data_IF_645974143991
#
_entry.id   IF_645974143991
#
_cell.length_a   1.000
_cell.length_b   1.000
_cell.length_c   1.000
_cell.angle_alpha   90.00
_cell.angle_beta   90.00
_cell.angle_gamma   90.00
#
_symmetry.space_group_name_H-M   'P 1'
#
loop_
_entity.id
_entity.type
_entity.pdbx_description
1 polymer ?
#
# COMPACT_ATOMS: atom_id res chain seq x y z
N UNK A 1 -7.17 -39.07 -13.83
CA UNK A 1 -8.08 -37.83 -13.43
C UNK A 1 -7.32 -36.77 -13.44
N UNK A 2 -7.47 -35.52 -13.74
CA UNK A 2 -6.71 -34.57 -13.51
C UNK A 2 -6.83 -34.35 -12.03
N UNK A 3 -5.61 -34.13 -11.18
CA UNK A 3 -5.49 -33.09 -10.03
C UNK A 3 -6.21 -31.41 -9.78
N UNK A 4 -6.03 -30.61 -8.53
CA UNK A 4 -6.33 -29.51 -8.02
C UNK A 4 -5.23 -29.38 -7.63
N UNK A 5 -4.44 -27.74 -8.13
CA UNK A 5 -3.65 -27.61 -7.09
C UNK A 5 -4.35 -25.69 -6.62
N UNK A 6 -4.06 -25.68 -5.41
CA UNK A 6 -3.76 -23.84 -4.88
C UNK A 6 -2.76 -23.40 -4.02
N UNK A 7 -2.02 -22.40 -4.51
CA UNK A 7 -1.28 -21.51 -4.06
C UNK A 7 -1.24 -20.44 -3.18
N UNK A 8 -0.86 -20.94 -1.96
CA UNK A 8 -1.22 -19.07 -1.07
C UNK A 8 -0.11 -18.76 -1.17
N UNK A 9 0.13 -17.52 -1.58
CA UNK A 9 1.25 -17.11 -1.86
C UNK A 9 1.56 -15.48 -0.94
N UNK A 10 2.64 -14.82 -0.42
CA UNK A 10 2.42 -13.97 0.75
C UNK A 10 3.66 -13.03 0.01
N UNK A 11 3.60 -11.69 0.40
CA UNK A 11 4.38 -10.53 -0.35
C UNK A 11 6.25 -10.67 -0.11
N UNK A 12 6.67 -11.99 0.52
CA UNK A 12 7.93 -12.45 1.16
C UNK A 12 7.78 -13.03 -0.62
N UNK A 13 7.68 -13.32 -1.59
CA UNK A 13 7.96 -14.03 -2.52
C UNK A 13 8.58 -13.19 -3.53
N UNK A 14 7.70 -11.78 -3.48
CA UNK A 14 8.16 -10.53 -3.77
C UNK A 14 9.31 -9.76 -3.83
N UNK A 15 9.81 -10.41 -2.75
CA UNK A 15 11.49 -9.09 -2.47
C UNK A 15 12.59 -10.21 -3.12
N UNK A 16 12.39 -11.23 -3.97
CA UNK A 16 13.20 -11.69 -4.70
C UNK A 16 13.26 -11.31 -6.16
N UNK A 17 11.83 -10.42 -6.40
CA UNK A 17 11.83 -9.36 -7.21
C UNK A 17 12.60 -7.85 -7.66
N UNK A 18 13.16 -8.03 -6.35
CA UNK A 18 13.33 -6.17 -5.43
C UNK A 18 12.38 -5.43 -4.96
N UNK A 19 11.16 -5.94 -5.44
CA UNK A 19 9.80 -5.03 -4.82
C UNK A 19 10.07 -4.67 -3.16
N UNK A 20 10.11 -3.97 -2.55
CA UNK A 20 10.36 -3.64 -1.42
C UNK A 20 9.48 -4.07 0.00
N UNK A 21 9.89 -4.61 1.31
CA UNK A 21 9.18 -5.00 1.84
C UNK A 21 8.43 -3.93 2.71
N UNK A 22 7.57 -4.78 3.33
CA UNK A 22 6.72 -3.47 4.63
C UNK A 22 7.30 -2.67 5.16
N UNK A 23 8.84 -3.11 5.62
CA UNK A 23 9.79 -2.45 6.38
C UNK A 23 10.10 -1.42 5.54
N UNK A 24 10.62 -1.41 4.25
CA UNK A 24 11.35 -0.74 3.19
C UNK A 24 10.98 0.54 2.95
N UNK A 25 9.00 0.32 2.43
CA UNK A 25 7.77 1.30 2.33
C UNK A 25 8.24 1.80 3.95
N UNK A 26 7.83 1.28 5.46
CA UNK A 26 8.02 1.91 6.66
C UNK A 26 8.94 3.03 6.62
N UNK A 27 10.22 2.64 6.19
CA UNK A 27 11.10 3.76 6.73
C UNK A 27 11.36 5.22 5.36
N UNK A 28 10.64 4.67 4.38
CA UNK A 28 10.79 5.51 3.29
C UNK A 28 9.25 6.29 3.65
N UNK A 29 8.60 6.36 3.84
CA UNK A 29 7.15 7.43 4.76
C UNK A 29 7.60 8.29 5.73
N UNK A 30 8.79 7.65 6.51
CA UNK A 30 9.52 8.74 7.84
C UNK A 30 10.15 9.54 7.75
N UNK A 31 11.09 9.43 6.05
CA UNK A 31 11.99 10.38 6.00
C UNK A 31 11.20 11.41 4.25
N UNK A 32 12.12 12.40 4.57
CA UNK A 32 11.68 13.23 3.48
C UNK A 32 12.34 12.82 2.05
N UNK A 33 13.30 11.97 1.99
CA UNK A 33 14.50 11.59 0.97
C UNK A 33 13.56 11.38 -0.29
N UNK A 34 14.07 12.15 -1.51
CA UNK A 34 13.87 11.96 -2.81
C UNK A 34 11.94 12.55 -3.24
N UNK A 35 11.17 13.43 -2.20
CA UNK A 35 10.03 12.96 -2.28
C UNK A 35 9.92 14.55 -2.26
N UNK A 36 9.06 15.19 -2.92
CA UNK A 36 8.47 16.12 -3.45
C UNK A 36 6.89 16.22 -3.36
N UNK A 37 6.25 17.26 -2.46
CA UNK A 37 5.27 17.51 -3.37
C UNK A 37 4.21 18.59 -4.47
N UNK A 38 3.56 17.53 -5.44
CA UNK A 38 3.17 18.33 -6.49
C UNK A 38 2.31 19.35 -6.48
N UNK A 39 1.80 20.02 -7.53
CA UNK A 39 0.58 21.23 -6.88
C UNK A 39 -0.92 20.51 -7.45
N UNK A 40 -0.69 19.73 -7.79
CA UNK A 40 -1.86 18.43 -7.73
C UNK A 40 -2.01 17.85 -6.65
N UNK A 41 -1.22 18.28 -5.72
CA UNK A 41 -1.72 17.17 -4.15
C UNK A 41 -0.83 15.65 -4.32
N UNK A 42 -0.61 15.36 -5.41
CA UNK A 42 0.11 14.02 -4.79
C UNK A 42 1.70 13.90 -4.55
N UNK A 43 2.35 13.13 -4.34
CA UNK A 43 3.43 13.37 -4.00
C UNK A 43 4.62 12.45 -5.17
N UNK A 44 5.39 13.11 -5.45
CA UNK A 44 6.38 12.58 -6.35
C UNK A 44 7.90 11.91 -6.01
N UNK A 45 8.41 10.98 -6.75
CA UNK A 45 9.24 10.64 -5.62
C UNK A 45 10.51 10.83 -6.92
N UNK A 46 11.29 11.89 -7.14
CA UNK A 46 12.62 12.44 -7.57
C UNK A 46 13.52 12.99 -7.51
N UNK A 47 14.94 13.42 -7.59
CA UNK A 47 15.90 14.17 -6.66
C UNK A 47 15.77 15.92 -7.23
N UNK A 48 14.73 16.29 -7.74
CA UNK A 48 14.05 17.72 -7.51
C UNK A 48 13.62 18.62 -6.75
N UNK A 49 13.93 18.57 -5.31
CA UNK A 49 13.42 19.40 -4.45
C UNK A 49 13.47 21.30 -5.02
N UNK A 50 12.08 21.55 -4.63
CA UNK A 50 11.95 22.87 -4.34
C UNK A 50 11.46 23.22 -3.14
N UNK A 51 12.05 24.36 -2.83
CA UNK A 51 12.27 24.99 -1.04
C UNK A 51 10.62 24.96 -0.37
N UNK A 52 9.79 25.18 -1.54
CA UNK A 52 8.24 25.03 -1.06
C UNK A 52 7.46 24.03 -0.62
N UNK A 53 8.54 22.74 -1.49
CA UNK A 53 7.73 21.39 -1.46
C UNK A 53 7.94 20.88 0.16
N UNK A 54 9.26 21.66 1.11
CA UNK A 54 9.93 21.06 2.28
C UNK A 54 8.25 21.33 3.26
N UNK A 55 7.62 22.74 3.17
CA UNK A 55 6.70 22.61 4.59
C UNK A 55 5.75 21.43 4.58
N UNK A 56 5.62 20.96 3.26
CA UNK A 56 4.01 19.82 3.93
C UNK A 56 4.78 18.88 4.42
N UNK A 57 6.14 18.58 3.89
CA UNK A 57 6.83 17.30 4.75
C UNK A 57 7.38 17.47 6.34
N UNK A 58 7.66 18.72 6.58
CA UNK A 58 7.45 19.03 7.70
C UNK A 58 6.74 19.11 8.84
N UNK A 59 5.64 19.23 8.43
CA UNK A 59 3.98 18.73 9.09
C UNK A 59 3.95 17.48 9.49
N UNK A 60 4.30 16.82 8.00
CA UNK A 60 3.52 15.26 8.49
C UNK A 60 4.61 14.16 8.40
N UNK A 61 6.13 14.23 8.49
CA UNK A 61 7.05 13.25 8.94
C UNK A 61 6.58 12.92 10.23
N UNK A 62 7.37 14.55 10.88
CA UNK A 62 7.00 14.48 12.83
C UNK A 62 5.70 14.08 12.98
N UNK A 63 4.32 14.01 12.54
CA UNK A 63 3.10 13.37 13.12
C UNK A 63 3.29 12.13 12.55
N UNK A 64 3.57 11.71 11.35
CA UNK A 64 3.77 10.05 11.24
C UNK A 64 5.11 9.46 11.89
N UNK A 65 6.27 10.10 12.37
CA UNK A 65 6.73 9.37 13.88
C UNK A 65 6.09 8.73 14.70
N UNK A 66 5.37 10.27 15.42
CA UNK A 66 4.49 10.42 16.67
C UNK A 66 3.71 9.43 16.75
N UNK A 67 3.09 8.70 15.69
CA UNK A 67 2.11 8.22 15.40
C UNK A 67 2.75 6.47 15.43
N UNK A 68 4.26 6.43 14.91
CA UNK A 68 4.94 5.00 14.83
C UNK A 68 4.98 4.70 16.59
N UNK A 69 5.55 6.30 17.28
CA UNK A 69 6.08 5.66 18.47
C UNK A 69 4.53 5.25 19.62
N UNK A 70 3.63 6.04 19.49
CA UNK A 70 2.38 5.25 20.06
C UNK A 70 1.97 4.01 19.65
N UNK A 71 1.97 3.58 18.71
CA UNK A 71 1.59 2.36 18.10
C UNK A 71 3.15 1.17 18.80
N UNK A 72 4.16 1.50 18.99
CA UNK A 72 4.80 0.74 19.18
C UNK A 72 5.37 0.55 20.81
N UNK A 73 4.42 1.66 21.54
CA UNK A 73 4.28 1.57 22.63
C UNK A 73 3.33 0.86 23.15
N UNK A 74 2.18 0.50 22.54
CA UNK A 74 1.50 -0.10 22.11
C UNK A 74 1.90 -1.95 22.25
N UNK A 75 2.30 -1.98 20.74
CA UNK A 75 2.45 -3.17 20.60
C UNK A 75 3.90 -3.92 21.38
N UNK A 76 5.25 -3.18 22.08
CA UNK A 76 5.85 -3.65 22.86
C UNK A 76 5.35 -4.23 24.48
N UNK A 77 4.33 -3.50 24.65
CA UNK A 77 3.25 -3.91 26.19
C UNK A 77 2.52 -5.18 25.52
N UNK A 78 1.89 -5.37 24.84
CA UNK A 78 0.79 -6.26 24.67
C UNK A 78 0.89 -7.35 23.33
N UNK A 79 2.07 -7.07 21.93
CA UNK A 79 2.37 -8.46 21.27
C UNK A 79 3.12 -7.90 20.54
N UNK A 80 4.06 -9.05 20.52
CA UNK A 80 5.51 -8.93 19.55
C UNK A 80 5.38 -8.98 18.48
N UNK A 81 4.94 -8.02 18.01
CA UNK A 81 5.08 -6.90 16.44
C UNK A 81 5.46 -6.20 16.09
N UNK A 82 6.24 -5.87 14.38
CA UNK A 82 7.29 -5.01 14.48
C UNK A 82 6.13 -3.85 14.04
N UNK A 83 5.64 -1.95 14.51
CA UNK A 83 4.73 -1.03 13.48
C UNK A 83 5.36 -1.32 12.12
N UNK A 84 4.24 -1.00 11.22
CA UNK A 84 4.51 -0.79 9.65
C UNK A 84 3.70 0.73 9.09
N UNK A 85 3.94 0.54 7.81
CA UNK A 85 3.12 1.56 7.39
C UNK A 85 1.61 1.26 7.79
N UNK A 86 1.35 0.05 7.04
CA UNK A 86 -0.19 0.18 7.31
C UNK A 86 -0.53 0.24 8.53
N UNK A 87 -0.28 0.16 9.70
CA UNK A 87 -0.62 0.50 11.17
C UNK A 87 -0.55 1.96 11.42
N UNK A 88 0.29 2.74 10.90
CA UNK A 88 0.64 4.36 10.93
C UNK A 88 -0.52 4.90 9.98
N UNK A 89 -0.86 4.18 8.76
CA UNK A 89 -2.00 4.67 7.72
C UNK A 89 -3.35 4.11 8.86
N UNK A 90 -3.75 3.20 9.28
CA UNK A 90 -4.77 2.63 9.46
C UNK A 90 -5.04 4.18 11.31
N UNK A 91 -3.98 3.77 12.01
CA UNK A 91 -4.20 5.20 13.02
C UNK A 91 -4.40 6.20 12.45
N UNK A 92 -3.82 6.84 11.59
CA UNK A 92 -4.22 8.26 10.78
C UNK A 92 -5.53 8.42 10.23
N UNK A 93 -5.76 7.18 9.70
CA UNK A 93 -7.67 7.36 8.95
C UNK A 93 -8.34 7.28 9.96
N UNK A 94 -8.04 6.51 11.46
CA UNK A 94 -9.15 6.71 12.47
C UNK A 94 -8.79 8.15 13.25
N UNK A 95 -8.10 8.87 12.96
CA UNK A 95 -8.36 10.11 13.56
C UNK A 95 -9.16 11.16 12.67
N UNK A 96 -8.62 11.05 11.16
CA UNK A 96 -9.23 11.57 10.42
C UNK A 96 -10.43 11.15 10.06
N UNK A 97 -11.34 10.34 10.42
CA UNK A 97 -12.87 10.01 10.46
C UNK A 97 -13.46 10.73 11.58
N UNK A 98 -12.62 10.55 12.60
CA UNK A 98 -13.14 11.08 13.84
C UNK A 98 -13.06 12.54 13.61
N UNK A 99 -12.53 13.89 13.34
CA UNK A 99 -12.57 15.04 13.05
C UNK A 99 -12.72 15.47 11.98
N UNK A 100 -12.91 14.73 10.84
CA UNK A 100 -13.95 15.73 10.09
C UNK A 100 -15.30 15.12 10.01
N UNK A 101 -15.60 14.49 10.84
CA UNK A 101 -17.33 14.35 11.72
C UNK A 101 -18.02 13.25 10.49
N UNK A 102 -16.85 12.86 9.76
CA UNK A 102 -17.32 11.76 8.85
C UNK A 102 -18.08 10.46 9.73
N UNK A 103 -16.85 10.19 10.48
CA UNK A 103 -17.42 9.30 11.33
C UNK A 103 -17.31 9.30 13.18
N UNK A 104 -18.10 9.26 13.72
CA UNK A 104 -18.33 10.06 15.29
C UNK A 104 -17.50 8.41 15.77
N UNK A 105 -16.21 8.66 16.53
CA UNK A 105 -15.41 7.26 17.06
C UNK A 105 -15.28 7.74 18.71
N UNK A 106 -16.26 7.69 19.54
CA UNK A 106 -15.51 8.09 20.96
C UNK A 106 -14.28 7.25 21.56
N UNK A 107 -13.61 6.07 20.70
CA UNK A 107 -12.73 5.79 21.55
C UNK A 107 -11.15 6.05 20.86
N UNK A 108 -11.48 7.03 19.67
CA UNK A 108 -10.51 7.68 19.50
C UNK A 108 -9.86 8.95 20.06
N UNK A 109 -11.18 9.24 20.55
CA UNK A 109 -11.02 10.85 21.21
C UNK A 109 -9.79 10.74 21.98
N UNK A 110 -9.84 9.75 22.86
CA UNK A 110 -8.32 9.72 24.18
C UNK A 110 -6.93 9.75 23.28
N UNK A 111 -6.95 9.13 22.37
CA UNK A 111 -5.32 8.93 21.87
C UNK A 111 -5.52 10.97 21.27
N UNK A 112 -6.39 11.01 20.40
CA UNK A 112 -6.47 12.76 20.01
C UNK A 112 -6.08 13.67 20.88
N UNK A 113 -6.70 13.50 22.25
CA UNK A 113 -6.38 14.57 23.06
C UNK A 113 -4.88 14.68 23.73
N UNK A 114 -4.30 13.59 23.39
CA UNK A 114 -3.08 12.87 23.78
C UNK A 114 -2.01 13.67 22.58
N UNK A 115 -2.04 13.37 21.35
CA UNK A 115 -0.85 13.66 20.81
C UNK A 115 -1.25 15.53 20.12
N UNK A 116 -3.12 16.12 20.58
CA UNK A 116 -3.08 16.90 20.71
C UNK A 116 -1.75 18.66 21.01
N UNK A 117 -1.85 17.90 21.90
CA UNK A 117 -0.33 19.07 22.71
C UNK A 117 1.05 19.23 21.69
N UNK A 118 1.42 18.10 21.53
CA UNK A 118 2.66 17.42 20.35
C UNK A 118 2.27 18.15 19.35
N UNK A 119 0.94 18.42 18.33
CA UNK A 119 1.03 18.78 17.17
C UNK A 119 1.57 20.08 17.08
N UNK A 120 0.08 20.71 18.13
CA UNK A 120 0.17 22.24 18.72
C UNK A 120 1.40 22.81 18.53
N UNK A 121 1.94 21.95 19.56
CA UNK A 121 3.63 23.01 19.66
C UNK A 121 4.94 22.47 18.55
N UNK A 122 4.60 21.56 18.00
CA UNK A 122 5.65 21.30 17.07
C UNK A 122 5.32 21.46 15.35
N UNK A 123 4.29 21.31 15.12
CA UNK A 123 3.76 21.43 13.77
C UNK A 123 3.19 22.49 13.50
N UNK A 124 3.06 23.78 14.36
CA UNK A 124 2.16 24.93 14.25
C UNK A 124 3.46 25.88 13.65
N UNK A 125 4.54 25.79 13.56
CA UNK A 125 5.50 26.33 13.49
C UNK A 125 6.23 26.59 11.70
N UNK A 126 5.52 26.52 10.73
CA UNK A 126 5.86 25.98 9.42
C UNK A 126 5.93 27.43 8.69
N UNK A 127 7.78 28.05 8.98
CA UNK A 127 7.76 28.81 8.09
C UNK A 127 6.77 28.93 6.80
N UNK A 128 6.22 30.14 5.88
CA UNK A 128 5.74 29.69 4.86
C UNK A 128 4.15 29.78 4.55
N UNK A 129 3.82 29.33 5.43
CA UNK A 129 2.32 29.11 5.67
C UNK A 129 2.08 30.31 6.74
N UNK A 130 1.82 30.88 6.31
CA UNK A 130 1.50 32.07 7.67
C UNK A 130 0.25 31.95 7.90
N UNK A 131 -0.31 31.83 8.91
CA UNK A 131 -1.63 31.90 9.83
C UNK A 131 -2.46 30.76 9.51
N UNK A 132 -2.07 29.43 8.94
CA UNK A 132 -2.94 28.29 8.82
C UNK A 132 -2.40 27.35 9.45
N UNK A 133 -2.57 26.86 11.41
CA UNK A 133 -2.31 26.33 11.67
C UNK A 133 -3.45 24.77 11.40
N UNK A 134 -2.74 24.23 10.68
CA UNK A 134 -3.55 23.05 10.04
C UNK A 134 -4.70 22.23 11.17
N UNK A 135 -5.55 22.32 10.92
CA UNK A 135 -6.50 21.30 11.28
C UNK A 135 -5.73 19.66 11.54
N UNK A 136 -6.38 18.98 12.41
CA UNK A 136 -5.65 18.00 12.50
C UNK A 136 -6.34 16.51 11.76
N UNK A 137 -7.38 16.98 11.30
CA UNK A 137 -8.33 16.36 9.92
C UNK A 137 -7.22 16.65 8.81
N UNK A 138 -6.54 17.43 8.58
CA UNK A 138 -5.76 18.04 7.00
C UNK A 138 -4.30 17.28 7.45
N UNK A 139 -3.69 17.43 8.73
CA UNK A 139 -2.67 16.72 9.17
C UNK A 139 -2.74 15.01 8.51
N UNK A 140 -3.87 14.40 8.74
CA UNK A 140 -4.22 12.93 9.17
C UNK A 140 -4.45 13.12 7.11
N UNK A 141 -5.35 13.84 6.64
CA UNK A 141 -5.60 13.49 5.22
C UNK A 141 -4.40 13.74 4.37
N UNK A 142 -3.45 14.51 4.88
CA UNK A 142 -1.79 14.88 3.67
C UNK A 142 -1.21 13.48 4.21
N UNK A 143 -0.82 13.23 5.13
CA UNK A 143 -0.49 11.90 5.45
C UNK A 143 -1.01 10.49 4.83
N UNK A 144 -2.29 10.28 5.00
CA UNK A 144 -2.62 9.16 4.20
C UNK A 144 -2.77 9.34 2.60
N UNK A 145 -2.63 10.63 1.78
CA UNK A 145 -2.23 10.99 0.67
C UNK A 145 -0.41 10.32 0.80
N UNK A 146 0.72 11.52 1.47
CA UNK A 146 1.62 10.79 1.35
C UNK A 146 1.74 9.09 1.58
N UNK A 147 1.67 8.46 2.34
CA UNK A 147 1.96 6.97 2.58
C UNK A 147 1.46 6.58 1.20
N UNK A 148 -0.12 6.49 0.48
CA UNK A 148 -0.63 5.78 -0.08
C UNK A 148 0.47 6.27 -1.39
N UNK A 149 0.90 7.55 -1.71
CA UNK A 149 1.60 7.91 -2.70
C UNK A 149 2.76 6.71 -2.91
N UNK A 150 3.47 7.15 -1.75
CA UNK A 150 4.86 6.23 -1.55
C UNK A 150 4.17 4.61 -1.67
N UNK A 151 3.66 4.23 -1.60
CA UNK A 151 3.22 2.59 -1.59
C UNK A 151 3.15 2.34 -3.12
N UNK A 152 2.22 3.05 -3.60
CA UNK A 152 1.93 2.80 -4.94
C UNK A 152 3.94 2.89 -5.46
N UNK A 153 4.15 4.28 -5.69
CA UNK A 153 5.65 4.70 -6.30
C UNK A 153 6.30 3.60 -5.97
N UNK A 154 6.27 3.17 -4.97
CA UNK A 154 7.19 1.77 -4.28
C UNK A 154 6.97 0.44 -5.12
N UNK A 155 5.62 0.01 -4.88
CA UNK A 155 5.45 -0.95 -5.45
C UNK A 155 5.09 -1.10 -7.24
N UNK A 156 4.91 0.23 -7.99
CA UNK A 156 4.68 0.03 -9.37
C UNK A 156 6.29 0.03 -9.94
N UNK A 157 7.32 -0.46 -9.38
CA UNK A 157 8.49 -0.28 -9.67
C UNK A 157 8.76 -1.82 -10.98
N UNK A 158 9.30 -1.57 -11.26
CA UNK A 158 9.49 -2.81 -12.65
C UNK A 158 10.64 -3.57 -11.90
N UNK A 159 10.00 -5.31 -11.57
CA UNK A 159 10.60 -6.00 -11.14
C UNK A 159 12.24 -6.27 -11.91
N UNK A 160 13.30 -6.58 -11.04
CA UNK A 160 14.46 -6.80 -11.52
C UNK A 160 14.89 -8.02 -11.73
N UNK A 161 13.63 -9.26 -11.43
CA UNK A 161 13.96 -10.67 -11.95
C UNK A 161 12.29 -11.18 -11.54
N UNK A 162 11.87 -12.37 -11.85
CA UNK A 162 10.60 -12.94 -11.47
C UNK A 162 10.35 -14.38 -12.00
N UNK A 163 11.66 -14.68 -11.73
CA UNK A 163 11.65 -16.15 -12.29
C UNK A 163 11.37 -17.76 -10.99
N UNK A 164 11.19 -16.55 -9.98
CA UNK A 164 11.21 -17.36 -8.93
C UNK A 164 9.35 -18.10 -8.94
N UNK A 165 8.88 -17.62 -9.71
CA UNK A 165 7.61 -18.11 -10.31
C UNK A 165 7.33 -19.27 -11.35
N UNK A 166 8.64 -19.96 -11.95
CA UNK A 166 8.91 -20.61 -13.04
C UNK A 166 8.08 -22.16 -12.48
N UNK A 167 7.70 -22.25 -11.32
CA UNK A 167 6.83 -23.40 -11.06
C UNK A 167 5.15 -23.14 -11.32
N UNK A 168 4.88 -22.12 -11.82
CA UNK A 168 3.74 -21.82 -12.18
C UNK A 168 3.56 -22.07 -13.89
N UNK A 169 4.55 -21.83 -14.22
CA UNK A 169 5.04 -22.28 -16.06
C UNK A 169 4.81 -23.91 -15.74
N UNK A 170 5.57 -24.48 -15.21
CA UNK A 170 5.76 -26.05 -14.70
C UNK A 170 4.40 -26.46 -15.00
N UNK A 171 3.52 -26.09 -13.83
CA UNK A 171 2.02 -26.82 -13.46
C UNK A 171 1.47 -26.34 -14.81
N UNK A 172 1.51 -25.33 -15.61
CA UNK A 172 0.61 -24.84 -16.59
C UNK A 172 1.01 -26.16 -17.98
N UNK A 173 2.25 -25.77 -18.04
CA UNK A 173 2.98 -27.09 -19.00
C UNK A 173 2.61 -28.61 -18.70
N UNK A 174 2.56 -28.90 -17.22
CA UNK A 174 2.35 -30.35 -17.46
C UNK A 174 1.11 -30.82 -17.70
N UNK A 175 -0.06 -30.26 -17.82
CA UNK A 175 -1.35 -30.56 -18.16
C UNK A 175 -1.67 -31.54 -16.97
N UNK A 176 -1.05 -31.14 -15.71
CA UNK A 176 -1.29 -33.00 -14.75
C UNK A 176 -3.07 -31.80 -14.06
N UNK A 177 -2.85 -30.61 -13.79
CA UNK A 177 -3.94 -29.75 -13.59
C UNK A 177 -5.17 -29.45 -13.72
N UNK A 178 -6.37 -29.69 -13.57
CA UNK A 178 -7.71 -29.30 -14.40
C UNK A 178 -7.58 -27.94 -13.77
N UNK A 179 -6.99 -27.74 -12.27
CA UNK A 179 -7.26 -25.97 -11.73
C UNK A 179 -6.50 -25.56 -10.97
N UNK A 180 -5.80 -24.47 -11.39
CA UNK A 180 -4.42 -23.82 -10.59
C UNK A 180 -4.89 -22.78 -10.09
N UNK A 181 -4.82 -22.36 -9.04
CA UNK A 181 -5.84 -21.48 -7.84
C UNK A 181 -4.49 -20.90 -7.64
N UNK A 182 -4.23 -19.64 -7.57
CA UNK A 182 -3.10 -18.30 -6.94
C UNK A 182 -4.06 -17.44 -6.33
N UNK A 183 -4.04 -17.58 -4.67
CA UNK A 183 -4.65 -16.80 -4.00
C UNK A 183 -3.10 -15.80 -3.57
N UNK A 184 -3.30 -14.20 -3.50
CA UNK A 184 -1.85 -13.81 -3.20
C UNK A 184 -2.90 -12.53 -2.06
N UNK A 185 -1.69 -12.60 -1.34
CA UNK A 185 -1.95 -11.46 -0.28
C UNK A 185 -1.50 -9.98 -0.77
N UNK A 186 -0.31 -10.23 -2.08
CA UNK A 186 0.16 -8.83 -2.30
C UNK A 186 -0.30 -8.23 -3.35
N UNK A 187 -0.19 -6.32 -2.88
CA UNK A 187 -0.95 -5.75 -3.71
C UNK A 187 0.26 -5.29 -4.80
N UNK A 188 0.96 -5.67 -5.41
CA UNK A 188 2.44 -5.60 -6.54
C UNK A 188 1.49 -6.44 -7.52
N UNK A 189 1.84 -6.40 -8.80
CA UNK A 189 1.52 -7.05 -9.69
C UNK A 189 2.26 -8.42 -10.05
N UNK A 190 3.10 -8.77 -9.61
CA UNK A 190 4.75 -9.60 -10.19
C UNK A 190 3.86 -10.74 -10.57
N UNK A 191 3.12 -11.41 -9.51
CA UNK A 191 2.47 -12.35 -10.25
C UNK A 191 1.24 -12.76 -12.00
N UNK A 192 1.26 -11.33 -12.17
CA UNK A 192 0.49 -10.92 -13.67
C UNK A 192 1.64 -10.54 -14.66
N UNK A 193 2.37 -9.94 -13.94
CA UNK A 193 3.96 -9.65 -14.97
C UNK A 193 4.14 -10.46 -15.40
N UNK A 194 4.77 -12.00 -14.75
CA UNK A 194 5.39 -13.04 -14.82
C UNK A 194 4.47 -14.15 -15.49
N UNK A 195 2.72 -14.16 -15.44
CA UNK A 195 2.24 -14.80 -16.18
C UNK A 195 1.99 -14.11 -17.67
N UNK A 196 2.48 -12.89 -17.98
CA UNK A 196 2.00 -11.83 -19.08
C UNK A 196 3.62 -12.21 -19.59
N UNK A 197 4.61 -12.25 -19.22
CA UNK A 197 6.43 -12.31 -19.97
C UNK A 197 6.37 -14.19 -20.49
N UNK A 198 5.66 -14.59 -19.81
CA UNK A 198 5.42 -16.20 -20.21
C UNK A 198 4.52 -16.49 -21.02
N UNK A 199 3.58 -15.79 -21.83
CA UNK A 199 2.02 -15.76 -22.68
C UNK A 199 1.42 -16.64 -22.14
N UNK A 200 1.24 -16.86 -21.23
CA UNK A 200 0.36 -17.39 -19.84
C UNK A 200 -1.22 -17.01 -19.74
N UNK A 201 -1.62 -17.30 -20.60
CA UNK A 201 -3.33 -16.76 -20.21
C UNK A 201 -3.72 -17.02 -18.63
N UNK A 202 -4.33 -15.91 -17.77
CA UNK A 202 -5.25 -16.11 -16.56
C UNK A 202 -6.17 -15.41 -16.55
N UNK A 203 -7.01 -15.62 -15.54
CA UNK A 203 -7.95 -14.92 -14.68
C UNK A 203 -8.09 -14.27 -13.95
N UNK A 204 -7.93 -12.74 -13.67
CA UNK A 204 -8.32 -12.49 -12.46
C UNK A 204 -9.23 -11.58 -11.44
N UNK A 205 -10.28 -12.02 -12.47
CA UNK A 205 -11.81 -11.28 -12.18
C UNK A 205 -12.03 -10.22 -12.57
N UNK A 206 -10.88 -9.25 -13.73
CA UNK A 206 -11.24 -8.24 -14.00
C UNK A 206 -11.66 -8.76 -15.86
N UNK A 207 -12.63 -7.28 -16.17
CA UNK A 207 -12.69 -7.56 -17.54
C UNK A 207 -11.94 -6.89 -18.27
N UNK A 208 -11.96 -7.14 -19.96
CA UNK A 208 -10.81 -6.32 -20.73
C UNK A 208 -10.99 -4.98 -20.42
N UNK A 209 -10.12 -4.48 -21.05
CA UNK A 209 -9.75 -2.79 -20.96
C UNK A 209 -10.81 -2.61 -21.79
N UNK A 210 -11.83 -1.56 -21.26
CA UNK A 210 -12.69 -0.52 -21.85
C UNK A 210 -11.78 1.15 -21.36
N UNK A 211 -11.93 1.86 -22.24
CA UNK A 211 -11.57 3.36 -22.11
C UNK A 211 -10.76 3.48 -20.88
N UNK A 212 -9.82 2.56 -20.89
CA UNK A 212 -8.68 2.43 -19.56
C UNK A 212 -9.07 1.91 -18.06
N UNK A 213 -10.58 1.39 -18.74
CA UNK A 213 -10.95 0.90 -16.83
C UNK A 213 -11.29 -0.34 -17.28
N UNK A 214 -10.64 -1.23 -16.40
CA UNK A 214 -11.84 -3.07 -16.03
C UNK A 214 -12.42 -2.74 -15.11
N UNK A 215 -13.66 -3.62 -15.27
CA UNK A 215 -14.71 -3.78 -14.49
C UNK A 215 -14.50 -5.04 -13.42
N UNK A 216 -14.45 -5.00 -12.30
CA UNK A 216 -14.88 -6.36 -11.64
C UNK A 216 -15.68 -6.98 -11.71
N UNK A 217 -15.75 -8.62 -12.72
CA UNK A 217 -16.78 -9.33 -12.79
C UNK A 217 -16.21 -10.88 -12.17
N UNK A 218 -16.91 -11.34 -11.06
CA UNK A 218 -16.60 -12.41 -10.61
C UNK A 218 -16.89 -13.97 -11.20
N UNK A 219 -17.90 -13.67 -12.44
CA UNK A 219 -18.28 -14.84 -13.44
C UNK A 219 -17.13 -14.89 -14.02
N UNK A 220 -16.23 -14.50 -14.34
CA UNK A 220 -15.26 -14.71 -14.93
C UNK A 220 -14.45 -16.19 -14.53
N UNK A 221 -14.48 -16.27 -13.07
CA UNK A 221 -14.04 -17.41 -12.60
C UNK A 221 -14.90 -18.62 -12.96
N UNK A 222 -15.54 -19.07 -13.22
CA UNK A 222 -16.95 -19.44 -13.22
C UNK A 222 -16.52 -20.16 -14.67
N UNK A 223 -16.56 -19.73 -15.54
CA UNK A 223 -16.28 -19.39 -17.26
C UNK A 223 -15.26 -19.71 -17.32
N UNK A 224 -14.05 -20.14 -16.69
CA UNK A 224 -12.68 -19.79 -16.58
C UNK A 224 -12.13 -21.76 -17.42
N UNK A 225 -12.03 -21.94 -18.60
CA UNK A 225 -11.26 -23.21 -18.83
C UNK A 225 -10.30 -24.00 -18.20
N UNK A 226 -10.28 -25.27 -18.51
CA UNK A 226 -9.63 -25.92 -17.54
C UNK A 226 -8.52 -25.64 -17.99
N UNK A 227 -7.04 -25.65 -16.83
CA UNK A 227 -5.97 -25.45 -16.86
C UNK A 227 -5.14 -24.06 -17.20
N UNK A 228 -6.26 -23.14 -17.08
CA UNK A 228 -6.42 -21.73 -17.25
C UNK A 228 -5.90 -21.03 -15.56
N UNK A 229 -4.86 -20.54 -14.89
CA UNK A 229 -5.04 -20.06 -13.62
C UNK A 229 -5.45 -18.98 -13.06
N UNK A 230 -6.54 -18.80 -12.26
CA UNK A 230 -7.00 -18.24 -11.66
C UNK A 230 -6.65 -17.48 -10.68
N UNK A 231 -6.28 -16.39 -10.59
CA UNK A 231 -5.65 -15.05 -9.76
C UNK A 231 -6.52 -14.99 -8.86
N UNK A 232 -6.19 -14.84 -7.21
CA UNK A 232 -7.17 -14.04 -6.40
C UNK A 232 -6.34 -13.06 -5.89
N UNK A 233 -6.63 -11.85 -5.68
CA UNK A 233 -5.91 -11.15 -5.16
C UNK A 233 -6.97 -10.72 -3.87
N UNK A 234 -6.87 -11.08 -2.36
CA UNK A 234 -7.26 -11.09 -1.34
C UNK A 234 -7.13 -9.94 -0.96
N UNK A 235 -6.23 -8.68 -0.81
CA UNK A 235 -6.08 -7.86 -0.33
C UNK A 235 -6.20 -6.64 -1.25
N UNK A 236 -6.81 -6.66 -2.47
CA UNK A 236 -6.58 -5.52 -3.31
C UNK A 236 -5.40 -5.75 -4.07
N UNK A 237 -5.03 -4.85 -4.78
CA UNK A 237 -3.94 -4.37 -6.05
C UNK A 237 -3.92 -3.44 -6.36
N UNK A 238 -2.73 -2.59 -6.94
CA UNK A 238 -2.02 -1.38 -7.28
C UNK A 238 -2.12 -0.69 -8.64
N UNK A 239 -3.38 -2.28 -9.13
CA UNK A 239 -3.15 -1.88 -10.74
C UNK A 239 -4.11 -1.38 -11.38
#
# INVERSE_FOLDING_TARGET
MKKKISFIIGSGVSRYSGVPSTEDITNQILTDENVFRHTDGSYNFNNHSNELNDAYLKAIIPFLNLLKEEINSYFSNHCSRTVNYEDIYYMASQIYDAESGEYDNPSVQPLIDKILPFIKSKLVHIPYLDDLSWPIDRICEESMNYIRDTVWYMLSRQPTRIDQFDFLKDCVESGEFANIDIFTLNHDTIIEQYLNDKNISFVDGFSEKNNNLRTWNPELYNDTPEDVPRLFKLHGSVN
#
